data_IF_397006418083
#
_entry.id   IF_397006418083
#
_cell.length_a   1.000
_cell.length_b   1.000
_cell.length_c   1.000
_cell.angle_alpha   90.00
_cell.angle_beta   90.00
_cell.angle_gamma   90.00
#
_symmetry.space_group_name_H-M   'P 1'
#
loop_
_entity.id
_entity.type
_entity.pdbx_description
1 polymer ?
#
# COMPACT_ATOMS: atom_id res chain seq x y z
N UNK A 1 -32.30 -12.04 14.31
CA UNK A 1 -31.71 -11.06 13.61
C UNK A 1 -31.32 -10.08 13.64
N UNK A 2 -29.94 -9.90 13.87
CA UNK A 2 -29.28 -8.34 13.99
C UNK A 2 -29.99 -7.36 13.41
N UNK A 3 -29.91 -6.46 14.23
CA UNK A 3 -30.45 -5.14 13.82
C UNK A 3 -29.51 -4.71 13.00
N UNK A 4 -30.32 -3.71 12.10
CA UNK A 4 -29.51 -2.80 11.01
C UNK A 4 -28.70 -1.51 11.78
N UNK A 5 -29.09 -0.93 12.72
CA UNK A 5 -28.50 -0.30 13.89
C UNK A 5 -27.31 -0.62 14.42
N UNK A 6 -27.57 -1.67 15.11
CA UNK A 6 -26.14 -2.49 15.53
C UNK A 6 -25.23 -3.17 14.71
N UNK A 7 -25.30 -3.16 13.46
CA UNK A 7 -24.27 -3.87 12.64
C UNK A 7 -23.17 -2.69 12.15
N UNK A 8 -24.33 -0.84 11.98
CA UNK A 8 -23.62 0.38 11.65
C UNK A 8 -22.53 0.15 12.66
N UNK A 9 -22.90 -0.33 13.97
CA UNK A 9 -22.00 0.27 15.01
C UNK A 9 -21.17 -0.18 15.41
N UNK A 10 -21.48 -1.79 14.96
CA UNK A 10 -20.02 -2.92 14.40
C UNK A 10 -19.16 -2.63 14.03
N UNK A 11 -19.70 -1.80 12.53
CA UNK A 11 -18.61 -1.45 11.25
C UNK A 11 -17.74 -0.05 11.83
N UNK A 12 -18.53 0.55 12.17
CA UNK A 12 -17.80 2.19 12.73
C UNK A 12 -17.14 1.37 14.08
N UNK A 13 -17.24 0.61 15.00
CA UNK A 13 -16.18 0.48 16.11
C UNK A 13 -14.97 -0.46 15.46
N UNK A 14 -15.10 -1.19 14.56
CA UNK A 14 -13.96 -1.94 14.16
C UNK A 14 -12.91 -1.26 12.95
N UNK A 15 -13.49 -0.21 12.50
CA UNK A 15 -13.23 0.54 10.99
C UNK A 15 -12.39 1.95 11.71
N UNK A 16 -13.32 2.62 12.06
CA UNK A 16 -13.12 4.18 12.90
C UNK A 16 -12.53 4.37 14.15
N UNK A 17 -12.36 3.11 14.71
CA UNK A 17 -11.75 3.18 16.26
C UNK A 17 -10.68 4.28 16.32
N UNK A 18 -10.54 5.22 16.96
CA UNK A 18 -9.09 6.28 17.16
C UNK A 18 -8.06 5.42 17.31
N UNK A 19 -7.85 3.98 17.92
CA UNK A 19 -6.26 3.10 17.96
C UNK A 19 -6.33 2.34 16.50
N UNK A 20 -7.55 2.36 15.87
CA UNK A 20 -7.29 1.58 14.83
C UNK A 20 -7.16 1.94 13.68
N UNK A 21 -6.44 3.38 13.86
CA UNK A 21 -6.05 4.01 12.06
C UNK A 21 -6.29 3.56 10.79
N UNK A 22 -7.80 3.38 10.73
CA UNK A 22 -8.47 2.94 9.49
C UNK A 22 -7.17 1.84 8.44
N UNK A 23 -7.30 1.16 9.70
CA UNK A 23 -6.90 -0.29 8.76
C UNK A 23 -7.08 -0.85 7.66
N UNK A 24 -6.11 -1.91 6.92
CA UNK A 24 -6.60 -2.62 5.74
C UNK A 24 -7.55 -3.32 5.62
N UNK A 25 -8.33 -3.47 4.65
CA UNK A 25 -9.45 -4.29 4.87
C UNK A 25 -9.65 -5.38 5.44
N UNK A 26 -8.76 -5.74 5.55
CA UNK A 26 -8.03 -7.35 5.84
C UNK A 26 -7.98 -7.26 7.37
N UNK A 27 -7.44 -6.62 8.12
CA UNK A 27 -7.29 -6.30 9.59
C UNK A 27 -9.04 -6.24 9.70
N UNK A 28 -9.44 -5.27 8.90
CA UNK A 28 -11.35 -4.99 9.63
C UNK A 28 -11.97 -6.18 9.95
N UNK A 29 -11.54 -7.44 8.76
CA UNK A 29 -12.50 -8.36 8.37
C UNK A 29 -12.09 -9.13 9.71
N UNK A 30 -10.68 -10.03 10.09
CA UNK A 30 -10.29 -10.41 10.81
C UNK A 30 -10.85 -10.18 12.46
N UNK A 31 -11.18 -8.27 12.60
CA UNK A 31 -11.76 -8.25 13.92
C UNK A 31 -14.02 -8.53 13.91
N UNK A 32 -14.18 -8.19 12.96
CA UNK A 32 -15.68 -8.30 12.89
C UNK A 32 -15.82 -10.08 12.80
N UNK A 33 -14.55 -10.66 12.29
CA UNK A 33 -15.09 -12.01 12.39
C UNK A 33 -14.85 -12.66 13.93
N UNK A 34 -14.12 -11.91 14.76
CA UNK A 34 -13.55 -12.23 16.15
C UNK A 34 -14.41 -12.52 17.07
N UNK A 35 -15.45 -10.72 16.71
CA UNK A 35 -16.13 -10.36 17.78
C UNK A 35 -17.97 -9.75 17.45
N UNK A 36 -17.91 -10.53 15.96
CA UNK A 36 -19.71 -10.76 15.41
C UNK A 36 -19.94 -11.30 14.22
N UNK A 37 -21.27 -11.44 14.04
CA UNK A 37 -21.45 -12.64 12.50
C UNK A 37 -22.80 -11.70 12.29
N UNK A 38 -23.01 -11.95 11.09
CA UNK A 38 -23.94 -12.00 10.31
C UNK A 38 -24.21 -12.25 9.14
N UNK A 39 -25.79 -12.71 8.60
CA UNK A 39 -25.63 -12.43 7.11
C UNK A 39 -24.72 -11.74 5.91
N UNK A 40 -23.76 -11.77 4.93
CA UNK A 40 -23.23 -11.50 4.22
C UNK A 40 -22.25 -10.17 4.84
N UNK A 41 -22.39 -10.51 5.79
CA UNK A 41 -21.31 -9.32 6.92
C UNK A 41 -19.95 -8.63 5.77
N UNK A 42 -19.07 -9.85 5.31
CA UNK A 42 -18.08 -9.37 4.87
C UNK A 42 -18.78 -8.45 3.67
N UNK A 43 -19.66 -8.13 2.60
CA UNK A 43 -20.00 -7.51 1.69
C UNK A 43 -20.19 -6.15 2.13
N UNK A 44 -21.38 -6.30 3.04
CA UNK A 44 -21.81 -4.68 4.11
C UNK A 44 -19.94 -4.02 4.50
N UNK A 45 -19.28 -4.69 4.94
CA UNK A 45 -17.74 -4.58 5.28
C UNK A 45 -17.19 -4.06 4.22
N UNK A 46 -16.77 -4.65 2.97
CA UNK A 46 -16.23 -3.95 2.05
C UNK A 46 -17.11 -2.88 1.51
N UNK A 47 -18.53 -2.76 1.73
CA UNK A 47 -19.04 -1.57 1.20
C UNK A 47 -19.29 -0.43 1.50
N UNK A 48 -18.87 -0.38 3.44
CA UNK A 48 -18.22 0.47 4.27
C UNK A 48 -17.36 1.20 4.03
N UNK A 49 -16.09 0.41 3.80
CA UNK A 49 -15.06 1.07 3.67
C UNK A 49 -14.74 1.35 2.36
N UNK A 50 -15.24 1.08 1.11
CA UNK A 50 -15.50 1.45 -0.06
C UNK A 50 -16.13 2.96 -0.19
N UNK A 51 -16.98 3.45 1.09
CA UNK A 51 -17.23 4.28 1.37
C UNK A 51 -16.92 5.30 2.10
N UNK A 52 -15.58 5.08 2.65
CA UNK A 52 -15.24 5.58 3.89
C UNK A 52 -14.02 6.57 2.94
N UNK A 53 -14.56 8.21 2.68
CA UNK A 53 -13.12 9.36 2.58
C UNK A 53 -11.74 9.22 2.97
N UNK A 54 -11.65 8.68 4.31
CA UNK A 54 -10.29 8.73 4.66
C UNK A 54 -9.43 7.59 4.12
N UNK A 55 -10.64 6.55 3.81
CA UNK A 55 -9.50 5.09 3.38
C UNK A 55 -9.20 5.02 2.15
N UNK A 56 -10.18 6.00 1.30
CA UNK A 56 -10.56 6.62 -0.40
C UNK A 56 -9.19 7.21 -0.53
N UNK A 57 -8.99 8.17 0.65
CA UNK A 57 -8.17 9.42 0.37
C UNK A 57 -6.67 8.80 0.43
N UNK A 58 -6.34 8.36 1.43
CA UNK A 58 -5.02 6.74 1.60
C UNK A 58 -4.60 5.84 1.06
N UNK A 59 -6.08 4.94 0.72
CA UNK A 59 -5.73 4.07 0.00
C UNK A 59 -5.82 4.65 -1.24
N UNK A 60 -5.50 5.66 -2.22
CA UNK A 60 -5.40 6.02 -3.48
C UNK A 60 -4.58 4.18 -4.60
N UNK A 61 -5.28 4.60 -4.83
CA UNK A 61 -4.99 2.76 -6.23
C UNK A 61 -3.56 3.22 -6.39
N UNK A 62 -2.56 2.74 -6.10
CA UNK A 62 -1.26 2.88 -6.31
C UNK A 62 -0.88 2.08 -7.75
N UNK A 63 -1.24 2.96 -8.94
CA UNK A 63 -1.05 1.97 -9.68
C UNK A 63 -1.88 1.69 -10.68
N UNK A 64 -1.73 2.63 -12.27
CA UNK A 64 -2.29 1.56 -13.07
C UNK A 64 -1.80 0.08 -13.12
N UNK A 65 -2.42 -0.65 -13.72
CA UNK A 65 -2.24 -2.33 -14.11
C UNK A 65 -0.77 -2.44 -14.32
N UNK A 66 0.79 -2.42 -13.39
CA UNK A 66 1.71 -2.55 -14.19
C UNK A 66 1.56 -3.18 -15.77
N UNK A 67 1.81 -2.22 -16.60
CA UNK A 67 1.88 -2.56 -17.78
C UNK A 67 2.38 -3.81 -18.13
N UNK A 68 2.69 -4.64 -19.26
CA UNK A 68 3.74 -5.64 -19.54
C UNK A 68 4.99 -4.70 -19.41
N UNK A 69 5.74 -5.58 -19.04
CA UNK A 69 7.41 -5.18 -18.83
C UNK A 69 7.86 -5.27 -20.32
N UNK A 70 8.06 -3.55 -20.73
CA UNK A 70 8.52 -3.29 -21.89
C UNK A 70 9.57 -3.58 -21.85
N UNK A 71 10.06 -4.84 -22.96
CA UNK A 71 11.18 -4.62 -23.48
C UNK A 71 12.23 -3.67 -23.61
N UNK A 72 13.09 -3.30 -23.07
CA UNK A 72 14.58 -2.73 -23.52
C UNK A 72 14.99 -2.97 -24.52
N UNK A 73 15.49 -2.72 -25.63
CA UNK A 73 16.41 -3.38 -26.79
C UNK A 73 17.95 -3.32 -26.41
N UNK A 74 18.64 -4.58 -26.55
CA UNK A 74 19.70 -4.48 -26.24
C UNK A 74 20.58 -3.55 -27.19
N UNK A 75 21.88 -2.55 -26.33
CA UNK A 75 22.52 -2.27 -26.82
C UNK A 75 23.24 -3.14 -27.45
N UNK A 76 23.81 -2.73 -29.26
CA UNK A 76 25.17 -3.80 -30.09
C UNK A 76 26.18 -2.93 -30.36
N UNK A 77 26.49 -1.81 -28.90
CA UNK A 77 27.78 -1.69 -28.93
C UNK A 77 28.13 -0.88 -27.54
N UNK A 78 29.26 -1.09 -27.01
CA UNK A 78 29.62 -0.72 -25.49
C UNK A 78 29.40 1.14 -25.37
N UNK A 79 29.12 1.45 -24.75
CA UNK A 79 28.89 2.65 -24.44
C UNK A 79 27.35 3.31 -24.89
N UNK A 80 26.58 2.49 -25.19
CA UNK A 80 25.46 2.97 -26.01
C UNK A 80 23.68 2.97 -25.13
N UNK A 81 24.27 2.37 -24.19
CA UNK A 81 23.24 2.81 -22.79
C UNK A 81 24.12 2.55 -21.48
N UNK A 82 23.53 3.87 -20.95
CA UNK A 82 24.53 4.16 -19.64
C UNK A 82 23.06 3.74 -18.11
N UNK A 83 23.54 3.33 -17.58
CA UNK A 83 22.28 3.22 -16.46
C UNK A 83 22.83 4.19 -15.18
N UNK A 84 22.33 5.20 -14.81
CA UNK A 84 22.81 5.84 -13.46
C UNK A 84 21.86 5.78 -12.56
N UNK A 85 22.29 5.29 -11.10
CA UNK A 85 21.44 5.40 -9.96
C UNK A 85 22.33 6.12 -9.03
N UNK A 86 21.63 6.36 -7.55
CA UNK A 86 21.90 6.83 -6.73
C UNK A 86 21.52 5.78 -5.71
N UNK A 87 22.57 5.22 -5.03
CA UNK A 87 22.71 4.56 -3.84
C UNK A 87 22.68 5.37 -2.76
N UNK A 88 21.63 5.81 -1.84
CA UNK A 88 21.87 6.39 -0.92
C UNK A 88 21.37 5.51 0.39
N UNK A 89 21.67 6.80 1.82
CA UNK A 89 21.21 5.87 3.37
C UNK A 89 22.43 5.24 3.61
N UNK A 90 23.34 5.31 3.42
CA UNK A 90 24.68 4.59 3.53
C UNK A 90 25.47 4.90 4.89
N UNK A 91 25.92 4.05 5.65
CA UNK A 91 26.82 4.78 7.04
C UNK A 91 27.60 5.48 6.48
N UNK A 92 27.46 7.30 7.34
CA UNK A 92 28.72 7.93 6.57
C UNK A 92 29.93 7.65 6.92
N UNK A 93 30.91 8.07 5.36
CA UNK A 93 31.73 7.88 5.45
C UNK A 93 32.95 8.11 5.23
N UNK A 94 34.69 8.23 5.76
CA UNK A 94 35.80 9.48 5.42
C UNK A 94 35.21 10.68 6.30
N UNK A 95 36.56 11.72 5.56
CA UNK A 95 36.34 12.82 6.86
C UNK A 95 35.44 13.46 6.38
N UNK A 96 34.68 13.60 5.29
CA UNK A 96 33.52 14.04 4.68
C UNK A 96 32.02 13.71 4.96
N UNK A 97 31.80 12.80 5.50
CA UNK A 97 30.77 12.24 5.75
C UNK A 97 30.19 11.67 4.35
N UNK A 98 30.51 11.24 3.18
CA UNK A 98 29.38 10.64 2.60
C UNK A 98 28.72 9.67 2.70
N UNK A 99 27.40 9.97 2.30
CA UNK A 99 26.33 8.47 2.53
C UNK A 99 25.25 8.50 1.32
N UNK A 100 26.19 8.32 0.23
CA UNK A 100 25.40 8.21 -1.15
C UNK A 100 26.90 7.65 -2.07
N UNK A 101 26.23 6.79 -3.17
CA UNK A 101 27.02 6.83 -3.62
C UNK A 101 26.46 6.65 -5.82
N UNK A 102 27.01 7.86 -6.51
CA UNK A 102 26.45 7.01 -8.14
C UNK A 102 27.12 5.68 -8.49
N UNK A 103 25.92 4.86 -9.00
CA UNK A 103 26.34 3.74 -9.92
C UNK A 103 25.92 4.10 -11.10
N UNK A 104 27.03 4.34 -12.05
CA UNK A 104 27.17 4.35 -13.49
C UNK A 104 27.41 2.52 -13.89
N UNK A 105 26.63 1.95 -15.26
CA UNK A 105 26.56 1.29 -15.23
C UNK A 105 26.51 1.03 -17.19
N UNK A 106 27.46 0.46 -17.97
CA UNK A 106 27.22 0.34 -19.18
C UNK A 106 26.21 -1.01 -19.41
N UNK A 107 25.37 -0.90 -20.23
CA UNK A 107 24.63 -1.79 -19.94
C UNK A 107 24.68 -2.86 -21.43
#
# INVERSE_FOLDING_TARGET
MMDRDHISLILQECHDCPYMEHMSEDRTKERVESTSWWPIWEKELSDDIKTCERCQKANRKHGKRYGLLQHIDEPKHPWETINMDWVTGLVPGGKENFNACLVIADR
#
